data_IF_532616545870
#
_entry.id   IF_532616545870
#
_cell.length_a   1.000
_cell.length_b   1.000
_cell.length_c   1.000
_cell.angle_alpha   90.00
_cell.angle_beta   90.00
_cell.angle_gamma   90.00
#
_symmetry.space_group_name_H-M   'P 1'
#
loop_
_entity.id
_entity.type
_entity.pdbx_description
1 polymer ?
#
# COMPACT_ATOMS: atom_id res chain seq x y z
N UNK A 1 -3.82 -7.38 8.19
CA UNK A 1 -3.04 -6.23 7.89
C UNK A 1 -2.25 -5.77 9.11
N UNK A 2 -2.36 -5.85 10.21
CA UNK A 2 -1.63 -5.72 11.31
C UNK A 2 0.49 -6.18 10.89
N UNK A 3 -0.28 -7.61 11.05
CA UNK A 3 1.23 -8.39 10.79
C UNK A 3 2.36 -8.36 9.92
N UNK A 4 1.78 -7.85 8.72
CA UNK A 4 2.26 -7.20 7.53
C UNK A 4 2.64 -5.92 7.77
N UNK A 5 1.78 -5.16 8.14
CA UNK A 5 2.74 -4.10 8.03
C UNK A 5 4.12 -3.62 9.43
N UNK A 6 3.74 -5.00 10.32
CA UNK A 6 5.08 -5.42 11.26
C UNK A 6 6.11 -5.95 10.50
N UNK A 7 5.80 -6.79 9.49
CA UNK A 7 6.53 -7.79 8.75
C UNK A 7 7.13 -6.78 7.66
N UNK A 8 6.56 -5.81 6.93
CA UNK A 8 7.22 -4.85 6.48
C UNK A 8 7.96 -3.87 6.75
N UNK A 9 7.69 -3.37 8.07
CA UNK A 9 8.23 -2.55 9.07
C UNK A 9 10.29 -2.94 9.18
N UNK A 10 9.93 -4.56 8.91
CA UNK A 10 11.28 -5.24 9.52
C UNK A 10 12.12 -5.82 8.28
N UNK A 11 11.28 -6.27 7.00
CA UNK A 11 11.49 -6.16 5.85
C UNK A 11 12.21 -5.22 5.02
N UNK A 12 11.29 -3.90 5.05
CA UNK A 12 11.70 -2.96 4.02
C UNK A 12 13.57 -2.87 4.12
N UNK A 13 13.96 -2.07 5.48
CA UNK A 13 14.80 -1.85 6.00
C UNK A 13 16.25 -3.07 5.41
N UNK A 14 15.84 -3.96 5.49
CA UNK A 14 16.49 -5.38 5.37
C UNK A 14 16.75 -5.59 3.78
N UNK A 15 15.86 -5.47 3.13
CA UNK A 15 16.05 -5.91 1.18
C UNK A 15 16.30 -5.08 0.48
N UNK A 16 15.92 -3.24 0.90
CA UNK A 16 15.85 -2.08 -0.01
C UNK A 16 17.21 -2.27 -0.37
N UNK A 17 18.26 -2.21 0.74
CA UNK A 17 19.87 -1.68 0.77
C UNK A 17 20.33 -2.62 -0.24
N UNK A 18 19.65 -3.75 -0.23
CA UNK A 18 20.27 -5.06 -1.34
C UNK A 18 20.05 -4.78 -2.38
N UNK A 19 19.08 -4.07 -3.13
CA UNK A 19 18.38 -3.94 -3.92
C UNK A 19 18.97 -2.61 -4.94
N UNK A 20 19.05 -1.81 -4.63
CA UNK A 20 19.94 -0.23 -4.86
C UNK A 20 21.35 -0.05 -3.92
N UNK A 21 22.22 -0.91 -4.40
CA UNK A 21 23.45 -0.40 -3.86
C UNK A 21 23.77 1.05 -3.99
N UNK A 22 24.05 2.09 -2.89
CA UNK A 22 24.64 3.45 -3.05
C UNK A 22 25.46 3.06 -2.76
N UNK A 23 26.27 3.67 -3.51
CA UNK A 23 28.28 3.49 -4.05
C UNK A 23 28.94 3.97 -2.58
N UNK A 24 28.29 4.92 -1.84
CA UNK A 24 28.50 5.90 -0.82
C UNK A 24 28.25 5.68 0.44
N UNK A 25 27.41 4.98 0.42
CA UNK A 25 26.34 4.34 1.81
C UNK A 25 26.60 2.59 2.33
N UNK A 26 27.27 2.76 3.47
CA UNK A 26 27.39 1.15 3.42
C UNK A 26 26.02 0.86 3.85
N UNK A 27 25.73 -0.65 3.80
CA UNK A 27 24.48 -0.72 4.31
C UNK A 27 23.79 -0.71 5.36
N UNK A 28 25.07 -0.52 6.68
CA UNK A 28 23.96 -0.01 7.95
C UNK A 28 23.53 1.04 8.06
N UNK A 29 24.26 2.16 7.55
CA UNK A 29 23.54 3.47 7.10
C UNK A 29 22.64 3.17 6.60
N UNK A 30 22.14 2.64 5.32
CA UNK A 30 21.51 2.37 4.57
C UNK A 30 20.13 1.72 5.18
N UNK A 31 20.63 0.69 5.98
CA UNK A 31 19.72 0.38 6.40
C UNK A 31 18.76 1.14 7.87
N UNK A 32 19.53 1.63 9.00
CA UNK A 32 19.25 2.48 9.62
C UNK A 32 18.48 3.93 9.64
N UNK A 33 18.92 4.22 7.96
CA UNK A 33 18.23 5.31 7.57
C UNK A 33 16.76 5.44 7.37
N UNK A 34 16.31 4.34 6.64
CA UNK A 34 15.38 3.21 5.59
C UNK A 34 14.79 3.42 6.84
N UNK A 35 14.68 2.23 8.50
CA UNK A 35 13.97 1.92 9.35
C UNK A 35 13.96 3.08 10.23
N UNK A 36 14.60 4.43 10.37
CA UNK A 36 14.42 5.47 10.80
C UNK A 36 13.03 6.01 10.37
N UNK A 37 12.46 6.04 9.15
CA UNK A 37 11.54 6.39 8.40
C UNK A 37 10.65 5.66 8.52
N UNK A 38 10.81 3.94 7.85
CA UNK A 38 9.52 3.52 7.98
C UNK A 38 9.03 3.00 9.15
N UNK A 39 9.96 2.71 10.06
CA UNK A 39 9.00 2.03 11.31
C UNK A 39 8.27 3.36 12.31
N UNK A 40 8.90 4.30 12.32
CA UNK A 40 7.90 5.58 12.78
C UNK A 40 6.52 5.63 11.72
N UNK A 41 6.27 5.47 10.66
CA UNK A 41 5.67 5.85 9.18
C UNK A 41 4.58 4.41 9.52
N UNK A 42 5.18 3.25 9.99
CA UNK A 42 4.24 2.27 10.72
C UNK A 42 3.96 1.70 11.58
N UNK A 43 4.08 2.00 12.71
CA UNK A 43 4.18 1.65 13.65
C UNK A 43 4.31 2.51 15.17
N UNK A 44 4.21 4.16 14.56
CA UNK A 44 3.80 5.26 15.25
C UNK A 44 2.16 5.29 15.44
N UNK A 45 1.91 5.67 14.49
CA UNK A 45 0.21 5.49 14.44
C UNK A 45 -0.35 4.34 15.37
N UNK A 46 0.19 3.10 15.67
CA UNK A 46 -0.16 1.87 16.48
C UNK A 46 -0.19 2.18 17.74
N UNK A 47 1.45 2.46 18.36
CA UNK A 47 1.77 3.19 19.82
C UNK A 47 0.62 4.06 20.01
N UNK A 48 0.83 5.17 19.67
CA UNK A 48 -0.87 5.67 20.06
C UNK A 48 -2.15 5.69 19.75
N UNK A 49 -2.85 5.09 19.44
CA UNK A 49 -3.45 4.59 19.34
C UNK A 49 -3.88 3.57 20.41
N UNK A 50 -2.64 2.65 20.76
CA UNK A 50 -2.99 2.16 22.56
C UNK A 50 -2.99 2.89 23.36
N UNK A 51 -1.35 3.73 23.24
CA UNK A 51 -1.71 4.92 24.42
C UNK A 51 -2.94 5.68 24.44
N UNK A 52 -3.70 5.93 23.43
CA UNK A 52 -4.95 6.11 23.75
C UNK A 52 -6.01 5.45 24.32
N UNK A 53 -5.69 4.11 23.87
CA UNK A 53 -6.67 3.00 24.38
C UNK A 53 -6.66 2.48 25.67
N UNK A 54 -5.13 2.88 26.35
CA UNK A 54 -4.95 2.67 27.64
C UNK A 54 -5.28 3.71 28.53
N UNK A 55 -4.68 4.83 28.25
CA UNK A 55 -3.90 6.23 29.09
C UNK A 55 -5.18 7.12 28.98
N UNK A 56 -5.89 7.19 27.65
CA UNK A 56 -6.67 8.32 27.47
C UNK A 56 -8.11 7.72 27.07
N UNK A 57 -9.34 6.64 27.47
CA UNK A 57 -9.96 6.34 26.59
C UNK A 57 -11.00 6.99 26.26
N UNK A 58 -11.13 8.02 27.35
CA UNK A 58 -12.17 9.56 26.36
C UNK A 58 -12.09 9.97 25.06
N UNK A 59 -10.61 10.04 25.14
CA UNK A 59 -10.11 10.03 23.62
C UNK A 59 -10.52 9.30 22.48
N UNK A 60 -10.06 8.27 23.13
CA UNK A 60 -10.20 7.27 22.05
C UNK A 60 -11.93 6.31 21.47
N UNK A 61 -13.03 6.68 22.61
CA UNK A 61 -13.91 6.72 22.19
C UNK A 61 -14.38 7.63 21.50
N UNK A 62 -14.06 8.87 21.58
CA UNK A 62 -14.27 10.20 20.57
C UNK A 62 -14.14 9.89 19.63
N UNK A 63 -12.40 9.08 19.23
CA UNK A 63 -11.86 9.44 17.87
C UNK A 63 -12.83 8.34 17.15
N UNK A 64 -13.52 7.05 17.93
CA UNK A 64 -14.06 5.95 17.13
C UNK A 64 -15.65 6.61 16.50
N UNK A 65 -16.02 7.42 17.12
CA UNK A 65 -17.06 8.13 16.56
C UNK A 65 -17.01 8.52 14.64
N UNK A 66 -15.78 8.91 14.17
CA UNK A 66 -15.03 9.56 13.39
C UNK A 66 -14.74 8.17 11.60
N UNK A 67 -15.11 7.20 12.26
CA UNK A 67 -14.66 6.05 11.56
C UNK A 67 -14.98 6.73 9.93
N UNK A 68 -16.08 7.54 9.71
CA UNK A 68 -15.94 7.95 7.94
C UNK A 68 -15.13 9.07 7.37
N UNK A 69 -14.87 9.55 8.59
CA UNK A 69 -13.23 10.94 8.24
C UNK A 69 -11.94 10.04 7.58
N UNK A 70 -11.77 8.33 8.37
CA UNK A 70 -10.22 7.82 7.57
C UNK A 70 -10.72 7.14 6.20
N UNK A 71 -12.14 7.43 6.29
CA UNK A 71 -12.34 6.90 4.10
C UNK A 71 -11.86 8.19 3.83
N UNK A 72 -12.75 9.35 4.35
CA UNK A 72 -12.52 10.60 3.48
C UNK A 72 -10.57 11.40 3.47
N UNK A 73 -10.22 11.12 4.35
CA UNK A 73 -8.43 11.13 4.31
C UNK A 73 -7.89 10.20 3.39
N UNK A 74 -8.13 8.94 3.88
CA UNK A 74 -7.89 8.45 2.40
C UNK A 74 -8.33 8.57 1.44
N UNK A 75 -9.24 8.44 0.94
CA UNK A 75 -9.85 9.60 -0.40
C UNK A 75 -9.08 10.13 -1.03
N UNK A 76 -8.35 11.12 0.24
CA UNK A 76 -7.82 12.23 -0.41
C UNK A 76 -6.67 12.19 -0.42
N UNK A 77 -5.88 11.26 0.03
CA UNK A 77 -4.28 10.72 -0.11
C UNK A 77 -4.28 10.61 -1.35
N UNK A 78 -5.36 9.16 -1.96
CA UNK A 78 -5.85 8.48 -2.91
C UNK A 78 -5.27 9.64 -4.06
N UNK A 79 -6.31 10.10 -4.03
CA UNK A 79 -5.85 11.54 -5.16
C UNK A 79 -5.21 12.06 -5.38
N UNK A 80 -4.23 12.59 -3.95
CA UNK A 80 -3.24 13.24 -4.42
C UNK A 80 -1.99 12.25 -4.42
N UNK A 81 -1.67 10.82 -4.29
CA UNK A 81 -1.08 9.92 -5.20
C UNK A 81 -1.58 9.80 -6.90
N UNK A 82 -2.72 9.82 -6.72
CA UNK A 82 -2.97 9.38 -8.46
C UNK A 82 -2.49 10.96 -9.43
N UNK A 83 -2.49 11.91 -8.57
CA UNK A 83 -2.18 13.18 -9.17
C UNK A 83 -0.49 12.80 -9.17
N UNK A 84 0.65 12.81 -8.42
CA UNK A 84 1.46 12.63 -8.05
C UNK A 84 1.90 11.45 -9.24
N UNK A 85 1.28 10.82 -9.81
CA UNK A 85 1.43 9.20 -10.88
C UNK A 85 1.20 10.06 -11.90
N UNK A 86 0.52 10.66 -12.51
CA UNK A 86 0.05 10.78 -13.23
C UNK A 86 1.10 12.32 -13.72
N UNK A 87 1.56 13.31 -12.89
CA UNK A 87 2.12 14.03 -12.83
C UNK A 87 3.54 13.67 -13.19
N UNK A 88 3.96 12.64 -12.48
CA UNK A 88 5.54 11.97 -12.96
C UNK A 88 5.50 10.93 -14.70
N UNK A 89 4.43 11.08 -14.67
CA UNK A 89 4.25 10.04 -16.37
C UNK A 89 3.96 11.07 -17.46
N UNK A 90 3.49 12.35 -17.07
CA UNK A 90 3.71 13.18 -18.18
C UNK A 90 4.72 14.34 -18.28
N UNK A 91 5.54 14.05 -16.89
CA UNK A 91 6.79 15.05 -17.22
C UNK A 91 8.25 13.91 -17.47
N UNK A 92 7.77 12.70 -17.33
CA UNK A 92 9.03 12.14 -17.42
C UNK A 92 9.83 12.12 -19.09
N UNK A 93 11.06 12.24 -19.00
CA UNK A 93 11.62 11.77 -20.03
C UNK A 93 12.23 10.47 -20.47
N UNK A 94 11.69 9.16 -19.60
CA UNK A 94 12.21 7.97 -20.11
C UNK A 94 10.95 7.43 -21.26
N UNK A 95 10.99 6.19 -21.74
CA UNK A 95 10.65 6.26 -22.92
C UNK A 95 8.87 5.46 -22.78
N UNK A 96 8.25 6.30 -23.36
CA UNK A 96 6.61 5.95 -22.78
C UNK A 96 6.34 4.47 -22.88
N UNK A 97 7.09 3.73 -23.88
CA UNK A 97 7.26 1.97 -23.82
C UNK A 97 7.22 1.45 -22.58
N UNK A 98 8.65 2.37 -22.03
CA UNK A 98 9.34 1.43 -20.38
C UNK A 98 8.04 1.88 -19.37
N UNK A 99 7.45 3.08 -19.65
CA UNK A 99 5.97 3.31 -18.46
C UNK A 99 5.01 2.68 -18.74
N UNK A 100 4.51 2.12 -20.15
CA UNK A 100 3.40 1.02 -19.86
C UNK A 100 3.79 0.04 -19.69
N UNK A 101 5.20 -0.75 -19.80
CA UNK A 101 5.47 -2.12 -19.26
C UNK A 101 5.45 -2.03 -18.12
N UNK A 102 6.00 -1.10 -17.30
CA UNK A 102 5.64 -1.06 -15.94
C UNK A 102 4.09 -1.00 -15.42
N UNK A 103 3.77 -0.31 -15.82
CA UNK A 103 2.16 0.28 -15.88
C UNK A 103 1.34 -1.18 -15.81
N UNK A 104 1.79 -2.37 -16.87
CA UNK A 104 0.91 -3.44 -17.41
C UNK A 104 1.55 -4.26 -16.38
N UNK A 105 3.00 -4.47 -15.28
CA UNK A 105 3.90 -5.43 -15.02
C UNK A 105 2.59 -5.13 -13.29
N UNK A 106 2.39 -3.77 -12.87
CA UNK A 106 1.63 -3.64 -12.31
C UNK A 106 -0.13 -4.19 -11.89
N UNK A 107 -0.13 -4.24 -13.39
CA UNK A 107 -1.48 -4.56 -13.55
C UNK A 107 -1.60 -6.53 -13.76
N UNK A 108 -0.83 -7.00 -14.31
CA UNK A 108 -0.37 -8.21 -14.22
C UNK A 108 -0.27 -8.63 -12.72
N UNK A 109 1.05 -8.22 -12.11
CA UNK A 109 0.68 -8.25 -10.02
C UNK A 109 -0.26 -8.58 -9.40
N UNK A 110 -1.06 -7.31 -9.61
CA UNK A 110 -2.26 -7.24 -9.27
C UNK A 110 -3.33 -8.32 -9.22
N UNK A 111 -3.70 -8.39 -10.58
CA UNK A 111 -4.42 -9.78 -10.99
C UNK A 111 -3.72 -11.21 -10.49
N UNK A 112 -2.93 -11.13 -10.23
CA UNK A 112 -1.88 -12.60 -9.56
C UNK A 112 -2.31 -12.46 -8.59
N UNK A 113 -2.13 -11.55 -7.90
CA UNK A 113 -2.13 -11.48 -6.20
C UNK A 113 -3.19 -11.27 -5.57
N UNK A 114 -4.70 -10.91 -6.41
CA UNK A 114 -5.87 -11.08 -5.78
C UNK A 114 -6.19 -12.57 -6.25
N UNK A 115 -5.57 -13.16 -7.36
CA UNK A 115 -6.23 -14.76 -8.02
C UNK A 115 -5.69 -15.80 -6.96
N UNK A 116 -4.29 -15.26 -6.50
CA UNK A 116 -3.53 -16.20 -5.78
C UNK A 116 -4.01 -15.99 -4.59
N UNK A 117 -4.34 -14.94 -3.66
CA UNK A 117 -5.14 -14.53 -2.32
C UNK A 117 -6.47 -15.76 -2.50
N UNK A 118 -7.48 -15.44 -3.54
CA UNK A 118 -8.77 -15.85 -3.39
C UNK A 118 -8.78 -17.66 -3.73
N UNK A 119 -7.37 -18.05 -4.61
CA UNK A 119 -7.44 -19.44 -4.66
C UNK A 119 -6.73 -20.05 -2.92
N UNK A 120 -6.08 -19.71 -2.41
CA UNK A 120 -5.86 -20.16 -1.45
C UNK A 120 -6.66 -19.76 -0.33
N UNK A 121 -7.68 -18.96 0.03
CA UNK A 121 -8.73 -18.27 0.59
C UNK A 121 -9.73 -19.75 0.58
N UNK A 122 -9.76 -19.77 -0.94
CA UNK A 122 -11.06 -21.08 -1.30
C UNK A 122 -10.52 -21.93 -0.35
N UNK A 123 -9.06 -22.73 -0.10
CA UNK A 123 -9.21 -23.97 0.91
C UNK A 123 -9.39 -23.83 2.12
N UNK A 124 -10.04 -22.83 2.65
CA UNK A 124 -9.95 -22.15 3.73
C UNK A 124 -11.75 -22.16 4.17
N UNK A 125 -11.84 -21.43 3.20
CA UNK A 125 -13.78 -20.93 3.00
C UNK A 125 -13.58 -19.52 3.36
N UNK A 126 -12.68 -19.08 3.26
CA UNK A 126 -12.32 -17.58 3.29
C UNK A 126 -11.87 -16.63 2.00
N UNK A 127 -12.03 -17.25 0.94
CA UNK A 127 -11.90 -16.50 -0.67
C UNK A 127 -11.69 -14.72 -0.28
N UNK A 128 -12.47 -14.37 0.12
CA UNK A 128 -12.76 -12.97 -0.35
C UNK A 128 -11.72 -12.00 0.70
N UNK A 129 -11.50 -12.88 1.98
CA UNK A 129 -10.59 -11.93 2.58
C UNK A 129 -9.01 -12.03 2.73
N UNK A 130 -8.87 -13.62 2.26
CA UNK A 130 -7.39 -14.14 1.85
C UNK A 130 -7.02 -13.51 0.02
N UNK A 131 -7.80 -12.93 -0.12
CA UNK A 131 -8.26 -12.10 -1.64
C UNK A 131 -7.58 -10.86 -1.35
N UNK A 132 -8.29 -10.13 -0.33
CA UNK A 132 -7.77 -9.08 0.12
C UNK A 132 -6.64 -8.69 0.91
N UNK A 133 -6.72 -9.95 1.55
CA UNK A 133 -5.26 -9.42 2.33
C UNK A 133 -3.75 -9.68 1.55
N UNK A 134 -4.24 -10.40 0.43
CA UNK A 134 -2.92 -10.73 -0.42
C UNK A 134 -2.89 -9.56 -1.38
N UNK A 135 -3.91 -9.02 -1.89
CA UNK A 135 -4.40 -8.01 -3.19
C UNK A 135 -4.19 -6.75 -2.81
N UNK A 136 -4.57 -6.33 -1.42
CA UNK A 136 -4.85 -5.01 -1.07
C UNK A 136 -3.40 -4.53 -0.61
N UNK A 137 -2.26 -3.66 -1.05
CA UNK A 137 -1.25 -3.91 -0.82
C UNK A 137 -1.39 -1.93 -0.22
N UNK A 138 -0.41 -1.54 0.52
CA UNK A 138 -0.36 -0.03 1.04
C UNK A 138 1.08 -0.07 -0.26
N UNK A 139 -0.25 0.80 -1.27
CA UNK A 139 0.94 1.32 -1.91
C UNK A 139 1.25 2.74 -2.04
N UNK A 140 0.41 3.32 -0.95
CA UNK A 140 0.97 4.85 -0.11
C UNK A 140 2.67 4.73 0.21
N UNK A 141 2.78 3.16 1.16
CA UNK A 141 3.96 3.52 1.42
C UNK A 141 5.00 2.89 0.21
N UNK A 142 4.43 2.03 -1.23
CA UNK A 142 5.03 1.19 -1.86
C UNK A 142 5.70 2.86 -2.83
N UNK A 143 4.73 3.69 -3.27
CA UNK A 143 4.94 4.58 -4.19
C UNK A 143 5.93 5.49 -3.43
N UNK A 144 6.04 6.14 -1.72
CA UNK A 144 6.92 6.50 -1.17
C UNK A 144 8.32 5.97 -1.12
N UNK A 145 8.62 4.81 -0.88
CA UNK A 145 9.67 4.09 -1.00
C UNK A 145 10.12 3.92 -2.51
N UNK A 146 9.26 4.19 -3.09
CA UNK A 146 9.94 3.81 -4.71
C UNK A 146 10.79 5.35 -4.92
N UNK A 147 9.90 6.49 -4.81
CA UNK A 147 10.31 7.71 -5.03
C UNK A 147 11.83 7.77 -4.61
N UNK A 148 11.90 7.46 -2.74
CA UNK A 148 12.77 7.90 -1.50
C UNK A 148 14.20 7.11 -2.36
N UNK A 149 13.71 5.86 -2.48
CA UNK A 149 15.04 4.72 -2.22
C UNK A 149 15.59 4.68 -3.75
N UNK A 150 14.69 4.53 -4.72
CA UNK A 150 14.66 3.90 -5.84
C UNK A 150 14.61 5.15 -6.98
N UNK A 151 14.37 5.11 -8.39
CA UNK A 151 14.00 6.11 -9.47
C UNK A 151 13.17 6.32 -9.40
N UNK A 152 12.39 7.75 -9.76
CA UNK A 152 11.13 8.08 -9.74
C UNK A 152 10.14 7.51 -10.59
N UNK A 153 11.17 7.02 -11.78
CA UNK A 153 10.16 5.94 -13.05
C UNK A 153 9.46 4.59 -12.08
N UNK A 154 10.49 4.16 -11.38
CA UNK A 154 9.66 3.25 -10.35
C UNK A 154 8.44 2.95 -9.83
N UNK A 155 8.21 4.18 -9.40
CA UNK A 155 6.81 4.66 -8.80
C UNK A 155 5.81 4.52 -9.44
N UNK A 156 5.38 4.63 -10.74
CA UNK A 156 5.08 4.34 -12.13
C UNK A 156 4.08 2.69 -11.30
N UNK A 157 5.06 1.74 -11.30
CA UNK A 157 4.91 0.20 -11.23
C UNK A 157 3.35 0.27 -9.71
N UNK A 158 4.38 1.05 -8.68
CA UNK A 158 2.97 0.64 -7.24
C UNK A 158 1.69 1.73 -7.99
N UNK A 159 2.13 2.84 -8.21
CA UNK A 159 1.28 3.81 -8.96
C UNK A 159 -0.28 3.34 -10.04
N UNK A 160 0.24 2.43 -10.94
CA UNK A 160 -0.68 1.85 -11.45
C UNK A 160 -1.63 0.67 -10.35
N UNK A 161 -0.76 0.37 -10.08
CA UNK A 161 -0.91 -1.15 -8.65
C UNK A 161 -2.16 -0.45 -8.30
N UNK A 162 -2.71 1.02 -7.47
CA UNK A 162 -3.19 1.56 -6.47
C UNK A 162 -4.62 1.68 -7.71
N UNK A 163 -4.39 1.92 -8.63
CA UNK A 163 -5.55 2.40 -9.61
C UNK A 163 -6.18 0.73 -10.14
N UNK A 164 -5.55 0.01 -10.21
CA UNK A 164 -5.77 -1.42 -10.23
C UNK A 164 -6.78 -2.32 -9.11
N UNK A 165 -6.03 -2.41 -7.72
CA UNK A 165 -6.46 -2.24 -6.90
C UNK A 165 -8.07 -2.01 -6.53
N UNK A 166 -7.92 -0.82 -7.29
CA UNK A 166 -8.98 -0.06 -6.17
C UNK A 166 -10.16 0.06 -7.23
N UNK A 167 -10.37 -0.31 -8.69
CA UNK A 167 -10.98 -0.56 -9.20
C UNK A 167 -11.35 -2.70 -9.26
N UNK A 168 -10.82 -3.44 -8.83
CA UNK A 168 -10.97 -4.36 -8.50
C UNK A 168 -12.12 -4.44 -7.06
N UNK A 169 -11.79 -3.84 -6.07
CA UNK A 169 -12.07 -3.66 -4.69
C UNK A 169 -13.61 -2.93 -5.00
N UNK A 170 -13.50 -1.81 -6.18
CA UNK A 170 -14.68 -1.35 -6.57
C UNK A 170 -16.19 -2.00 -6.84
N UNK A 171 -15.22 -3.25 -7.82
CA UNK A 171 -16.35 -4.43 -8.38
C UNK A 171 -16.78 -5.58 -7.41
N UNK A 172 -16.00 -5.37 -6.46
CA UNK A 172 -16.06 -6.83 -5.12
C UNK A 172 -17.45 -5.82 -4.48
N UNK A 173 -17.00 -4.44 -4.69
CA UNK A 173 -18.40 -3.67 -3.36
C UNK A 173 -19.44 -3.72 -4.41
N UNK A 174 -19.83 -3.90 -5.46
CA UNK A 174 -20.79 -2.88 -6.10
C UNK A 174 -21.06 -4.70 -6.38
N UNK A 175 -20.41 -6.04 -6.80
CA UNK A 175 -21.36 -7.01 -6.55
C UNK A 175 -21.97 -7.81 -5.37
N UNK A 176 -21.19 -7.32 -4.40
CA UNK A 176 -22.11 -7.71 -2.98
C UNK A 176 -22.90 -7.04 -2.27
N UNK A 177 -23.13 -5.50 -3.09
CA UNK A 177 -24.58 -4.98 -3.00
C UNK A 177 -25.62 -5.33 -3.74
N UNK A 178 -25.36 -5.57 -5.20
CA UNK A 178 -26.09 -6.50 -5.79
C UNK A 178 -26.83 -7.82 -5.63
N UNK A 179 -26.19 -8.40 -4.64
CA UNK A 179 -26.26 -9.74 -3.70
C UNK A 179 -27.22 -9.07 -2.96
N UNK A 180 -27.19 -8.53 -1.77
CA UNK A 180 -28.06 -8.49 -1.20
C UNK A 180 -29.32 -7.36 -1.40
N UNK A 181 -29.40 -7.14 -2.30
CA UNK A 181 -30.63 -6.58 -2.95
C UNK A 181 -31.41 -7.86 -3.40
N UNK A 182 -30.56 -8.82 -3.95
CA UNK A 182 -31.77 -10.06 -4.31
C UNK A 182 -32.27 -10.73 -3.41
N UNK A 183 -31.68 -10.56 -2.21
CA UNK A 183 -32.11 -11.52 -0.90
C UNK A 183 -33.63 -10.63 0.01
#
# INVERSE_FOLDING_TARGET
TLLSNILAAIAVPLIFPLVEPHTDVTFGIAFLKILSKVFPLLLAPFFIALLFRYYIPRLHKFLLKYHTSAFYLWAVALTIVMGQTTRSLVNSTADVTVEMLIAFAGLVTCCLQFYFGKRIGSAYNDRISAGQALGQKNTVLAIWMAVTYLNPLSSVGPGSYVVWQNIINSWQLWKKRKNEMKN
#
